data_IF_748531256906
#
_entry.id   IF_748531256906
#
_cell.length_a   1.000
_cell.length_b   1.000
_cell.length_c   1.000
_cell.angle_alpha   90.00
_cell.angle_beta   90.00
_cell.angle_gamma   90.00
#
_symmetry.space_group_name_H-M   'P 1'
#
loop_
_entity.id
_entity.type
_entity.pdbx_description
1 polymer ?
#
# COMPACT_ATOMS: atom_id res chain seq x y z
N UNK A 1 -1.19 5.33 -2.25
CA UNK A 1 -1.54 4.36 -2.71
C UNK A 1 -3.36 4.43 -1.86
N UNK A 2 -4.06 3.30 -2.67
CA UNK A 2 -5.81 3.63 -1.64
C UNK A 2 -5.92 2.44 -2.45
N UNK A 3 -7.05 1.54 -1.47
CA UNK A 3 -7.36 0.44 -1.33
C UNK A 3 -8.91 0.42 -1.82
N UNK A 4 -8.93 -0.37 -3.00
CA UNK A 4 -9.99 -0.20 -3.77
C UNK A 4 -10.83 -1.54 -3.62
N UNK A 5 -10.34 -2.73 -3.37
CA UNK A 5 -11.03 -3.82 -2.89
C UNK A 5 -10.55 -4.73 -2.34
N UNK A 6 -11.46 -5.51 -1.27
CA UNK A 6 -10.91 -6.69 -0.88
C UNK A 6 -11.46 -7.86 -0.90
N UNK A 7 -10.95 -8.91 -1.32
CA UNK A 7 -11.66 -10.40 -1.89
C UNK A 7 -10.57 -11.30 -1.49
N UNK A 8 -11.08 -12.27 -0.60
CA UNK A 8 -10.30 -13.79 -0.57
C UNK A 8 -9.14 -13.86 0.22
N UNK A 9 -8.51 -12.65 0.71
CA UNK A 9 -7.42 -12.40 1.89
C UNK A 9 -6.24 -11.76 0.59
N UNK A 10 -7.06 -11.11 -0.56
CA UNK A 10 -6.46 -10.11 -1.61
C UNK A 10 -7.13 -8.92 -1.50
N UNK A 11 -6.29 -7.73 -1.79
CA UNK A 11 -6.25 -6.41 -1.31
C UNK A 11 -5.59 -5.86 -2.69
N UNK A 12 -6.69 -4.93 -3.41
CA UNK A 12 -6.92 -4.57 -5.06
C UNK A 12 -6.48 -3.15 -4.61
N UNK A 13 -4.83 -2.08 -4.88
CA UNK A 13 -4.87 -1.07 -4.57
C UNK A 13 -4.33 -0.53 -6.02
N UNK A 14 -4.70 0.99 -5.84
CA UNK A 14 -4.48 1.85 -7.01
C UNK A 14 -3.81 3.07 -6.24
N UNK A 15 -2.60 3.58 -7.12
CA UNK A 15 -2.10 4.40 -7.14
C UNK A 15 -1.60 5.63 -8.48
N UNK A 16 -1.22 6.39 -7.94
CA UNK A 16 -0.65 7.46 -9.43
C UNK A 16 1.15 7.47 -9.29
N UNK A 17 1.83 7.21 -10.09
CA UNK A 17 3.08 6.69 -10.30
C UNK A 17 3.46 8.32 -10.75
N UNK A 18 3.06 9.34 -11.32
CA UNK A 18 3.05 10.76 -11.63
C UNK A 18 3.00 10.43 -13.42
N UNK A 19 2.65 9.18 -13.96
CA UNK A 19 2.69 9.33 -15.43
C UNK A 19 1.27 8.61 -15.69
N UNK A 20 0.60 7.54 -14.65
CA UNK A 20 -0.95 7.44 -14.87
C UNK A 20 -0.97 6.47 -13.56
N UNK A 21 -2.64 6.02 -13.79
CA UNK A 21 -2.58 5.06 -12.55
C UNK A 21 -2.01 3.67 -12.69
N UNK A 22 -1.39 3.14 -11.54
CA UNK A 22 -1.18 1.92 -11.74
C UNK A 22 -2.27 1.01 -10.47
N UNK A 23 -2.28 -0.29 -11.11
CA UNK A 23 -3.26 -1.17 -10.21
C UNK A 23 -2.77 -2.21 -9.93
N UNK A 24 -2.43 -2.90 -8.44
CA UNK A 24 -1.66 -3.86 -7.99
C UNK A 24 -2.63 -4.76 -7.02
N UNK A 25 -2.67 -6.38 -7.17
CA UNK A 25 -3.28 -6.73 -5.98
C UNK A 25 -2.06 -7.50 -5.30
N UNK A 26 -2.21 -7.28 -4.01
CA UNK A 26 -1.35 -7.93 -2.83
C UNK A 26 -2.19 -9.31 -2.28
N UNK A 27 -1.21 -10.13 -1.46
CA UNK A 27 -2.03 -10.46 -0.37
C UNK A 27 -1.65 -9.75 0.92
N UNK A 28 -2.98 -9.98 1.58
CA UNK A 28 -3.41 -9.54 2.74
C UNK A 28 -2.38 -9.35 4.05
N UNK A 29 -1.67 -10.60 3.97
CA UNK A 29 -0.34 -11.27 4.79
C UNK A 29 0.81 -10.05 4.39
N UNK A 30 1.14 -9.24 3.01
CA UNK A 30 2.62 -9.11 2.59
C UNK A 30 2.18 -7.96 2.81
N UNK A 31 1.13 -7.24 3.20
CA UNK A 31 0.99 -5.62 2.98
C UNK A 31 1.19 -4.95 4.55
N UNK A 32 2.83 -4.50 4.53
CA UNK A 32 3.37 -3.78 5.35
C UNK A 32 2.31 -2.43 5.36
N UNK A 33 1.87 -2.23 7.24
CA UNK A 33 1.53 -0.55 7.58
C UNK A 33 2.35 0.32 7.20
N UNK A 34 1.85 1.20 6.67
CA UNK A 34 2.89 2.20 6.19
C UNK A 34 3.48 3.20 7.10
N UNK A 35 3.49 2.83 8.80
CA UNK A 35 3.49 3.39 10.03
C UNK A 35 4.66 2.99 10.63
N UNK A 36 5.50 2.21 10.35
CA UNK A 36 6.99 2.20 10.69
C UNK A 36 7.62 3.75 9.88
N UNK A 37 6.82 5.01 10.46
CA UNK A 37 7.89 6.08 10.26
C UNK A 37 9.04 5.69 11.37
N UNK A 38 10.13 6.02 10.41
CA UNK A 38 11.56 6.26 11.50
C UNK A 38 11.02 7.06 12.35
N UNK A 39 11.53 6.92 13.87
CA UNK A 39 11.07 7.78 14.48
C UNK A 39 12.15 8.25 14.42
N UNK A 40 12.37 9.95 13.85
CA UNK A 40 13.64 10.87 13.47
C UNK A 40 13.93 11.05 14.80
N UNK A 41 14.76 9.86 15.34
CA UNK A 41 15.63 10.34 16.42
C UNK A 41 16.56 11.01 16.30
N UNK A 42 16.15 12.92 16.70
CA UNK A 42 17.37 13.81 16.74
C UNK A 42 18.33 13.47 17.92
N UNK A 43 19.13 12.70 17.66
CA UNK A 43 20.72 13.59 18.16
C UNK A 43 20.95 14.79 18.36
#
# INVERSE_FOLDING_TARGET
>A
MIVTGYSSGMVECRWHDGYGIKREAFREDELQPANKRPKRDKA
#
